data_IF_008174975003
#
_entry.id   IF_008174975003
#
_cell.length_a   1.000
_cell.length_b   1.000
_cell.length_c   1.000
_cell.angle_alpha   90.00
_cell.angle_beta   90.00
_cell.angle_gamma   90.00
#
_symmetry.space_group_name_H-M   'P 1'
#
loop_
_entity.id
_entity.type
_entity.pdbx_description
1 polymer ?
#
# COMPACT_ATOMS: atom_id res chain seq x y z
N UNK A 1 -4.70 25.09 5.43
CA UNK A 1 -4.37 23.93 5.85
C UNK A 1 -2.95 23.97 6.61
N UNK A 2 -3.22 23.50 7.75
CA UNK A 2 -2.58 24.45 9.71
C UNK A 2 -1.25 24.18 8.76
N UNK A 3 -0.28 25.10 9.72
CA UNK A 3 1.61 24.59 9.74
C UNK A 3 2.00 23.52 10.62
N UNK A 4 0.87 23.23 11.57
CA UNK A 4 1.28 21.56 11.96
C UNK A 4 1.12 20.25 11.22
N UNK A 5 0.17 20.49 10.62
CA UNK A 5 -0.02 19.45 9.26
C UNK A 5 0.87 19.32 8.63
N UNK A 6 1.08 20.68 8.02
CA UNK A 6 2.04 20.48 6.93
C UNK A 6 3.87 20.33 7.67
N UNK A 7 3.86 20.74 8.67
CA UNK A 7 5.03 19.81 9.45
C UNK A 7 5.06 19.00 9.74
N UNK A 8 4.04 17.86 10.21
CA UNK A 8 3.81 16.34 10.59
C UNK A 8 4.21 15.31 8.99
N UNK A 9 3.17 15.92 7.94
CA UNK A 9 3.67 15.64 6.91
C UNK A 9 4.98 15.54 5.96
N UNK A 10 5.42 16.60 6.34
CA UNK A 10 6.83 16.66 6.00
C UNK A 10 7.79 15.81 6.71
N UNK A 11 8.05 15.85 8.03
CA UNK A 11 8.35 15.19 8.40
C UNK A 11 8.45 13.49 8.18
N UNK A 12 7.06 13.06 7.88
CA UNK A 12 7.27 11.43 7.29
C UNK A 12 7.32 11.53 6.40
N UNK A 13 7.47 12.35 5.21
CA UNK A 13 8.20 11.72 4.17
C UNK A 13 9.21 11.91 4.05
N UNK A 14 10.26 13.02 4.89
CA UNK A 14 11.61 12.85 5.29
C UNK A 14 12.05 11.62 6.10
N UNK A 15 11.28 11.46 7.04
CA UNK A 15 11.94 9.91 7.81
C UNK A 15 11.84 8.50 6.63
N UNK A 16 10.68 8.81 5.24
CA UNK A 16 10.52 7.87 4.31
C UNK A 16 11.11 7.91 3.64
N UNK A 17 11.87 9.06 2.82
CA UNK A 17 13.25 9.10 1.92
C UNK A 17 14.60 8.63 2.74
N UNK A 18 15.03 8.73 3.79
CA UNK A 18 16.08 8.76 4.74
C UNK A 18 15.81 7.05 4.86
N UNK A 19 14.69 6.56 4.90
CA UNK A 19 14.65 4.99 5.38
C UNK A 19 14.77 4.67 4.01
N UNK A 20 14.16 4.87 3.07
CA UNK A 20 14.74 4.18 1.18
C UNK A 20 15.92 4.07 1.66
N UNK A 21 16.55 5.38 1.00
CA UNK A 21 18.09 5.73 1.21
C UNK A 21 18.86 4.77 1.83
N UNK A 22 18.34 4.70 3.34
CA UNK A 22 19.35 3.40 4.05
C UNK A 22 19.18 2.14 3.58
N UNK A 23 17.59 2.00 3.31
CA UNK A 23 17.59 0.36 2.66
C UNK A 23 18.52 0.61 1.55
N UNK A 24 18.35 1.30 0.53
CA UNK A 24 19.34 1.18 -0.60
C UNK A 24 20.56 1.25 -0.60
N UNK A 25 21.13 1.63 0.52
CA UNK A 25 23.21 2.02 0.68
C UNK A 25 23.05 0.77 1.55
N UNK A 26 22.58 -0.06 2.17
CA UNK A 26 22.72 -0.98 2.68
C UNK A 26 23.06 -2.30 1.91
N UNK A 27 22.44 -2.39 0.46
CA UNK A 27 22.65 -3.53 -0.52
C UNK A 27 24.04 -2.87 -1.13
N UNK A 28 25.09 -3.58 -0.86
CA UNK A 28 26.35 -3.22 -1.01
C UNK A 28 26.76 -3.49 -2.26
N UNK A 29 27.59 -3.27 -2.83
CA UNK A 29 28.09 -3.24 -4.01
C UNK A 29 27.83 -4.56 -4.54
N UNK A 30 26.98 -5.29 -5.85
CA UNK A 30 26.94 -6.48 -6.48
C UNK A 30 27.50 -6.02 -7.47
N UNK A 31 28.38 -7.55 -8.30
CA UNK A 31 29.56 -7.71 -9.63
C UNK A 31 28.07 -8.81 -10.25
N UNK A 32 27.93 -8.57 -11.45
CA UNK A 32 27.45 -9.72 -12.25
C UNK A 32 28.48 -10.25 -12.95
N UNK A 33 29.21 -11.69 -13.16
CA UNK A 33 29.69 -12.37 -14.44
C UNK A 33 28.83 -13.03 -14.62
N UNK A 34 29.28 -12.83 -16.35
CA UNK A 34 28.96 -13.58 -17.54
C UNK A 34 29.70 -14.51 -18.23
N UNK A 35 29.11 -15.48 -18.77
CA UNK A 35 29.70 -16.90 -19.70
C UNK A 35 28.82 -16.96 -20.47
N UNK A 36 29.17 -17.54 -21.51
CA UNK A 36 28.66 -18.43 -22.88
C UNK A 36 29.08 -19.71 -23.05
N UNK A 37 27.80 -20.47 -23.22
CA UNK A 37 27.67 -22.00 -23.30
C UNK A 37 26.81 -22.19 -24.46
N UNK A 38 28.14 -22.77 -25.28
CA UNK A 38 27.55 -23.52 -26.92
C UNK A 38 27.10 -24.80 -26.73
N UNK A 39 26.20 -25.60 -27.62
CA UNK A 39 25.87 -26.80 -27.71
C UNK A 39 26.64 -26.93 -29.24
N UNK A 40 27.79 -27.84 -28.77
CA UNK A 40 28.30 -28.37 -30.29
C UNK A 40 27.97 -30.23 -30.40
N UNK A 41 27.63 -30.00 -31.79
CA UNK A 41 27.30 -31.34 -32.05
C UNK A 41 28.81 -32.31 -32.18
N UNK A 42 28.76 -33.55 -31.61
CA UNK A 42 29.71 -34.57 -31.55
C UNK A 42 29.92 -35.20 -33.04
N UNK A 43 31.15 -35.30 -33.58
CA UNK A 43 31.32 -35.83 -34.99
C UNK A 43 31.10 -36.97 -35.32
N UNK A 44 30.76 -38.14 -34.45
CA UNK A 44 30.45 -39.14 -34.31
C UNK A 44 28.74 -39.49 -34.43
N UNK A 45 28.40 -39.14 -34.79
CA UNK A 45 26.39 -39.29 -35.07
C UNK A 45 26.24 -39.07 -36.45
N UNK A 46 26.01 -40.20 -37.21
CA UNK A 46 25.46 -39.91 -38.50
C UNK A 46 24.15 -39.23 -39.18
N UNK A 47 23.26 -38.27 -37.90
CA UNK A 47 22.16 -37.47 -38.13
C UNK A 47 22.47 -36.47 -37.15
N UNK A 48 22.99 -35.42 -38.13
CA UNK A 48 22.66 -33.92 -37.69
C UNK A 48 21.39 -33.43 -37.42
N UNK A 49 20.15 -33.91 -37.75
CA UNK A 49 18.81 -33.83 -37.59
C UNK A 49 18.76 -34.62 -36.03
N UNK A 50 18.92 -35.42 -35.80
CA UNK A 50 18.93 -36.02 -34.45
C UNK A 50 19.22 -34.68 -32.93
N UNK A 51 20.89 -33.97 -33.46
CA UNK A 51 21.26 -33.20 -32.82
C UNK A 51 20.31 -31.69 -32.47
N UNK A 52 19.91 -31.08 -33.78
CA UNK A 52 18.70 -30.66 -33.33
C UNK A 52 17.16 -30.70 -32.72
N UNK A 53 17.22 -32.17 -32.64
CA UNK A 53 15.78 -32.52 -31.62
C UNK A 53 16.29 -32.18 -30.36
N UNK A 54 17.44 -33.15 -30.18
CA UNK A 54 18.28 -33.24 -28.47
C UNK A 54 18.14 -31.57 -28.33
N UNK A 55 19.31 -30.93 -28.81
CA UNK A 55 19.63 -29.82 -28.28
C UNK A 55 18.44 -29.13 -28.22
N UNK A 56 17.40 -29.03 -29.27
CA UNK A 56 16.25 -28.13 -28.68
C UNK A 56 15.00 -28.42 -27.60
N UNK A 57 15.01 -29.92 -27.05
CA UNK A 57 14.71 -30.39 -26.44
C UNK A 57 15.99 -30.32 -24.31
N UNK A 58 16.75 -30.39 -24.81
CA UNK A 58 17.67 -30.16 -23.92
C UNK A 58 18.49 -28.70 -23.19
N UNK A 59 18.52 -27.69 -24.24
CA UNK A 59 18.71 -26.78 -24.04
C UNK A 59 17.91 -26.22 -22.75
N UNK A 60 16.70 -26.24 -22.88
CA UNK A 60 15.66 -25.25 -22.11
C UNK A 60 16.22 -26.05 -20.55
N UNK A 61 16.01 -26.87 -20.25
CA UNK A 61 16.46 -27.67 -18.96
C UNK A 61 17.97 -27.36 -18.30
N UNK A 62 18.68 -26.59 -19.27
CA UNK A 62 19.84 -25.80 -18.43
C UNK A 62 19.04 -24.72 -17.15
N UNK A 63 18.19 -24.37 -17.92
CA UNK A 63 17.46 -23.11 -16.72
C UNK A 63 16.77 -23.87 -15.28
N UNK A 64 16.81 -25.27 -15.15
CA UNK A 64 16.40 -26.08 -14.39
C UNK A 64 17.81 -26.23 -13.40
N UNK A 65 18.85 -26.74 -14.84
CA UNK A 65 19.75 -27.19 -13.77
C UNK A 65 20.67 -26.47 -13.20
N UNK A 66 20.80 -25.15 -13.57
CA UNK A 66 21.32 -24.18 -12.93
C UNK A 66 21.19 -23.55 -11.38
N UNK A 67 19.55 -24.09 -11.64
CA UNK A 67 19.43 -24.04 -9.93
C UNK A 67 19.17 -25.47 -8.94
N UNK A 68 19.95 -26.14 -9.76
CA UNK A 68 20.09 -27.74 -8.73
C UNK A 68 20.71 -27.71 -7.84
N UNK A 69 20.71 -27.99 -6.90
CA UNK A 69 21.36 -28.15 -5.29
C UNK A 69 23.01 -28.79 -5.61
N UNK A 70 23.14 -29.59 -6.54
CA UNK A 70 24.28 -30.04 -7.11
C UNK A 70 25.24 -28.91 -7.40
N UNK A 71 24.29 -27.81 -8.02
CA UNK A 71 25.25 -27.07 -9.32
C UNK A 71 25.22 -26.04 -8.19
N UNK A 72 24.42 -25.64 -7.44
CA UNK A 72 24.77 -24.51 -6.17
C UNK A 72 25.76 -24.67 -5.77
N UNK A 73 25.78 -25.96 -4.79
CA UNK A 73 26.99 -26.12 -4.37
C UNK A 73 28.15 -26.03 -4.23
N UNK A 74 28.45 -26.51 -5.59
CA UNK A 74 29.41 -26.69 -7.01
C UNK A 74 30.28 -24.77 -6.74
N UNK A 75 29.18 -23.93 -6.98
CA UNK A 75 29.27 -22.40 -7.00
C UNK A 75 29.41 -22.12 -5.42
N UNK A 76 28.56 -22.32 -4.79
CA UNK A 76 28.80 -21.64 -3.11
C UNK A 76 30.27 -22.43 -3.12
N UNK A 77 31.30 -23.10 -3.13
CA UNK A 77 32.56 -23.48 -2.76
C UNK A 77 33.16 -23.08 -3.35
N UNK A 78 33.21 -22.51 -4.64
CA UNK A 78 33.92 -21.60 -5.99
C UNK A 78 34.07 -20.30 -4.96
N UNK A 79 32.98 -19.44 -5.03
CA UNK A 79 33.18 -18.47 -4.41
C UNK A 79 32.94 -17.95 -3.03
N UNK A 80 32.93 -18.91 -1.87
CA UNK A 80 32.98 -19.22 -0.58
C UNK A 80 32.35 -18.41 -0.22
N UNK A 81 31.20 -18.44 -0.86
CA UNK A 81 30.09 -18.19 0.18
C UNK A 81 28.58 -19.78 0.32
N UNK A 82 27.50 -18.92 0.20
CA UNK A 82 26.66 -20.03 0.58
C UNK A 82 25.56 -20.39 -0.62
N UNK A 83 25.21 -21.71 -0.68
CA UNK A 83 24.27 -22.20 -2.38
C UNK A 83 23.19 -21.33 -2.12
N UNK A 84 22.44 -20.24 -1.15
CA UNK A 84 20.96 -19.86 -0.89
C UNK A 84 21.39 -18.42 -2.10
N UNK A 85 22.90 -17.57 -1.43
CA UNK A 85 23.18 -16.47 -1.83
C UNK A 85 23.62 -16.87 -3.11
N UNK A 86 24.06 -17.92 -3.90
CA UNK A 86 24.03 -18.13 -5.32
C UNK A 86 22.51 -18.32 -5.88
N UNK A 87 21.47 -18.77 -5.45
CA UNK A 87 20.07 -19.34 -5.94
C UNK A 87 19.51 -17.86 -5.88
N UNK A 88 19.64 -16.97 -5.60
CA UNK A 88 18.97 -15.52 -5.72
C UNK A 88 19.57 -14.86 -6.91
N UNK A 89 21.03 -15.01 -7.32
CA UNK A 89 21.82 -14.06 -7.99
C UNK A 89 21.84 -14.81 -9.11
N UNK A 90 22.01 -16.24 -9.49
CA UNK A 90 21.97 -16.59 -10.54
C UNK A 90 20.86 -17.09 -11.73
N UNK A 91 21.24 -16.23 -13.10
CA UNK A 91 20.35 -16.72 -14.22
C UNK A 91 20.90 -17.00 -15.21
N UNK A 92 20.26 -17.81 -16.28
CA UNK A 92 20.31 -18.18 -17.61
C UNK A 92 19.65 -17.49 -18.64
N UNK A 93 20.34 -17.17 -20.01
CA UNK A 93 19.70 -16.21 -20.92
C UNK A 93 19.60 -17.46 -22.32
N UNK A 94 18.50 -17.85 -22.63
CA UNK A 94 19.08 -18.57 -23.76
C UNK A 94 18.17 -18.17 -25.15
N UNK A 95 19.90 -17.76 -26.17
CA UNK A 95 19.55 -17.47 -26.89
C UNK A 95 18.67 -17.75 -27.87
N UNK A 96 17.50 -17.26 -28.71
CA UNK A 96 16.98 -17.93 -29.39
C UNK A 96 17.47 -18.57 -30.90
N UNK A 97 17.36 -19.81 -31.17
CA UNK A 97 17.95 -20.50 -32.34
C UNK A 97 19.24 -20.86 -32.59
N UNK A 98 19.81 -20.19 -31.23
CA UNK A 98 21.36 -20.37 -31.68
C UNK A 98 22.47 -21.48 -31.08
N UNK A 99 21.71 -22.48 -29.81
CA UNK A 99 22.30 -23.65 -28.99
C UNK A 99 23.32 -22.77 -28.30
N UNK A 100 22.99 -21.60 -28.14
CA UNK A 100 23.85 -20.85 -26.84
C UNK A 100 23.11 -20.40 -25.49
N UNK A 101 23.70 -20.76 -24.65
CA UNK A 101 22.87 -19.90 -23.38
C UNK A 101 24.32 -19.14 -22.76
N UNK A 102 23.59 -18.04 -21.92
CA UNK A 102 24.32 -17.21 -21.43
C UNK A 102 24.19 -17.46 -19.84
N UNK A 103 25.03 -17.34 -19.14
CA UNK A 103 24.78 -17.81 -17.74
C UNK A 103 25.53 -16.80 -16.88
N UNK A 104 24.70 -16.23 -15.84
CA UNK A 104 24.98 -15.22 -15.14
C UNK A 104 25.17 -15.43 -13.64
N UNK A 105 26.23 -15.25 -12.85
CA UNK A 105 26.45 -14.79 -11.40
C UNK A 105 25.95 -13.67 -10.54
N UNK A 106 25.40 -13.06 -9.77
CA UNK A 106 25.46 -12.40 -9.39
C UNK A 106 26.14 -12.46 -7.77
N UNK A 107 27.12 -11.68 -7.51
CA UNK A 107 27.64 -11.62 -6.18
C UNK A 107 27.78 -10.48 -5.65
N UNK A 108 28.82 -10.40 -4.36
CA UNK A 108 29.30 -9.23 -3.58
C UNK A 108 30.87 -8.65 -4.01
N UNK A 109 31.86 -9.54 -5.06
CA UNK A 109 32.98 -9.07 -5.33
C UNK A 109 32.84 -9.29 -6.66
N UNK A 110 34.09 -9.24 -7.57
CA UNK A 110 34.25 -9.82 -9.05
C UNK A 110 34.58 -10.90 -8.98
N UNK A 111 35.99 -11.30 -7.98
CA UNK A 111 36.03 -12.46 -7.91
C UNK A 111 35.19 -13.79 -7.39
N UNK A 112 33.96 -13.53 -6.45
CA UNK A 112 33.32 -14.23 -5.96
C UNK A 112 32.38 -14.64 -7.43
N UNK A 113 31.85 -13.56 -7.81
CA UNK A 113 30.61 -13.22 -9.09
C UNK A 113 31.47 -14.35 -10.65
N UNK A 114 32.67 -14.21 -10.69
CA UNK A 114 33.46 -14.90 -11.80
C UNK A 114 33.97 -16.31 -11.18
N UNK A 115 34.42 -16.61 -10.58
CA UNK A 115 34.61 -17.98 -9.00
C UNK A 115 33.45 -18.65 -9.76
N UNK A 116 32.29 -18.20 -9.20
CA UNK A 116 30.82 -19.31 -9.09
C UNK A 116 30.15 -19.30 -10.34
N UNK A 117 30.17 -18.23 -11.29
CA UNK A 117 29.75 -18.23 -12.59
C UNK A 117 30.60 -19.53 -13.40
N UNK A 118 31.51 -19.59 -12.68
CA UNK A 118 32.64 -20.33 -14.09
C UNK A 118 32.14 -21.75 -13.17
N UNK A 119 32.39 -21.74 -12.04
CA UNK A 119 31.71 -23.64 -11.42
C UNK A 119 30.31 -23.74 -11.91
N UNK A 120 29.40 -23.33 -11.89
CA UNK A 120 28.10 -23.32 -12.51
C UNK A 120 28.37 -23.44 -13.92
N UNK A 121 29.02 -23.01 -14.73
CA UNK A 121 29.04 -23.24 -16.41
C UNK A 121 29.93 -24.68 -16.50
N UNK A 122 30.94 -25.22 -15.36
CA UNK A 122 31.51 -26.24 -15.44
C UNK A 122 30.59 -27.56 -15.26
N UNK A 123 30.11 -27.29 -14.25
CA UNK A 123 28.91 -28.15 -13.57
C UNK A 123 27.80 -28.29 -14.75
N UNK A 124 27.28 -27.63 -15.57
CA UNK A 124 26.18 -27.83 -16.75
C UNK A 124 26.99 -28.40 -17.69
N UNK A 125 28.19 -28.27 -18.53
CA UNK A 125 29.15 -28.77 -19.41
C UNK A 125 29.01 -30.30 -18.91
N UNK A 126 29.52 -30.65 -17.50
CA UNK A 126 29.60 -31.65 -16.90
C UNK A 126 28.55 -32.81 -16.66
N UNK A 127 27.31 -31.65 -16.45
CA UNK A 127 26.42 -32.93 -16.57
C UNK A 127 25.77 -33.58 -18.34
N UNK A 128 26.56 -33.02 -19.13
CA UNK A 128 26.71 -34.40 -20.26
C UNK A 128 25.10 -33.91 -20.86
N UNK A 129 23.98 -32.57 -20.83
CA UNK A 129 23.05 -32.98 -21.04
C UNK A 129 22.48 -33.36 -22.38
N UNK A 130 23.34 -33.46 -23.41
CA UNK A 130 23.36 -33.32 -24.74
C UNK A 130 23.84 -34.34 -25.33
N UNK A 131 24.24 -35.41 -24.32
CA UNK A 131 24.72 -36.75 -24.96
C UNK A 131 23.35 -38.03 -25.48
N UNK A 132 23.71 -38.43 -26.52
CA UNK A 132 25.17 -38.78 -26.79
C UNK A 132 25.33 -37.47 -27.84
N UNK A 133 24.19 -37.21 -28.86
CA UNK A 133 24.56 -36.65 -30.07
C UNK A 133 24.83 -34.57 -29.33
N UNK A 134 25.43 -34.43 -28.93
CA UNK A 134 26.05 -33.39 -28.47
C UNK A 134 26.70 -32.86 -27.62
N UNK A 135 27.63 -32.36 -27.22
CA UNK A 135 27.83 -31.36 -25.51
C UNK A 135 28.25 -30.10 -25.42
N UNK A 136 28.09 -29.66 -24.42
CA UNK A 136 27.93 -28.33 -23.75
C UNK A 136 29.45 -27.80 -23.68
N UNK A 137 29.94 -26.71 -24.52
CA UNK A 137 31.23 -25.80 -24.71
C UNK A 137 31.39 -24.66 -24.01
N UNK A 138 31.94 -24.40 -22.78
CA UNK A 138 32.15 -23.53 -22.55
C UNK A 138 33.14 -22.25 -23.44
N UNK A 139 32.43 -21.08 -23.94
CA UNK A 139 32.91 -20.46 -25.20
C UNK A 139 33.68 -19.60 -25.00
N UNK A 140 33.89 -18.60 -23.68
CA UNK A 140 34.58 -17.79 -23.17
C UNK A 140 35.44 -18.25 -22.14
N UNK A 141 36.76 -18.27 -21.83
CA UNK A 141 37.61 -18.94 -20.97
C UNK A 141 37.74 -18.06 -19.43
N UNK A 142 37.05 -16.71 -19.78
CA UNK A 142 37.47 -15.74 -18.75
C UNK A 142 36.23 -15.45 -19.00
N UNK A 143 35.53 -14.90 -17.37
CA UNK A 143 33.73 -14.47 -17.59
C UNK A 143 33.81 -12.77 -17.39
N UNK A 144 33.09 -12.09 -18.16
CA UNK A 144 33.18 -10.78 -18.28
C UNK A 144 32.00 -10.21 -17.46
N UNK A 145 32.93 -9.65 -16.18
CA UNK A 145 32.27 -9.21 -15.06
C UNK A 145 31.88 -8.05 -14.74
N UNK A 146 30.62 -7.03 -14.38
CA UNK A 146 30.41 -6.22 -14.75
C UNK A 146 30.14 -5.46 -13.09
N UNK A 147 30.10 -4.23 -12.89
CA UNK A 147 29.69 -3.65 -11.61
C UNK A 147 28.11 -3.45 -11.85
N UNK A 148 27.28 -3.77 -11.06
CA UNK A 148 26.16 -3.86 -10.93
C UNK A 148 25.62 -3.14 -9.28
N UNK A 149 26.09 -1.88 -9.28
CA UNK A 149 26.07 -1.19 -8.36
C UNK A 149 24.51 -0.86 -7.64
N UNK A 150 24.03 -0.56 -7.12
CA UNK A 150 22.63 0.04 -6.63
C UNK A 150 22.65 1.36 -7.37
N UNK A 151 22.12 1.61 -8.28
CA UNK A 151 22.13 3.37 -9.08
C UNK A 151 21.61 4.22 -8.10
N UNK A 152 22.56 5.20 -8.07
CA UNK A 152 22.37 5.95 -7.04
C UNK A 152 20.91 7.15 -7.28
N UNK A 153 21.25 7.31 -8.66
CA UNK A 153 20.12 8.17 -9.29
C UNK A 153 18.67 7.25 -9.20
N UNK A 154 18.91 6.19 -9.68
CA UNK A 154 17.38 4.84 -9.18
C UNK A 154 16.99 5.27 -7.72
N UNK A 155 17.71 5.39 -6.42
CA UNK A 155 17.72 5.39 -5.62
C UNK A 155 16.89 6.43 -5.33
N UNK A 156 18.24 7.37 -5.09
CA UNK A 156 17.32 9.30 -5.08
C UNK A 156 16.30 9.69 -5.32
N UNK A 157 15.83 8.63 -6.94
CA UNK A 157 14.23 8.99 -7.35
C UNK A 157 12.99 8.30 -6.40
N UNK A 158 13.07 6.97 -6.15
CA UNK A 158 12.44 6.14 -5.36
C UNK A 158 12.21 6.62 -4.30
N UNK A 159 13.46 7.21 -3.54
CA UNK A 159 13.11 7.94 -2.21
C UNK A 159 12.35 8.64 -2.75
N UNK A 160 12.46 9.68 -3.28
CA UNK A 160 11.57 11.34 -3.88
C UNK A 160 10.07 10.69 -3.87
N UNK A 161 10.31 9.78 -4.94
CA UNK A 161 8.54 9.28 -4.83
C UNK A 161 7.68 8.08 -3.67
N UNK A 162 8.88 7.73 -2.79
CA UNK A 162 8.13 7.24 -1.75
C UNK A 162 7.66 8.40 -1.13
N UNK A 163 8.81 9.43 -0.41
CA UNK A 163 8.55 10.78 0.01
C UNK A 163 7.20 11.24 0.16
N UNK A 164 6.99 11.45 -1.33
CA UNK A 164 5.71 12.36 -1.51
C UNK A 164 5.03 11.97 -1.69
N UNK A 165 5.00 10.48 -1.91
CA UNK A 165 3.56 9.45 -1.34
C UNK A 165 2.98 9.48 -0.23
N UNK A 166 4.35 9.13 0.61
CA UNK A 166 3.72 9.46 2.07
C UNK A 166 3.35 10.47 2.66
N UNK A 167 3.69 11.58 1.97
CA UNK A 167 3.56 13.39 2.36
C UNK A 167 2.29 13.24 2.24
N UNK A 168 1.41 12.80 0.68
CA UNK A 168 0.19 13.38 0.58
C UNK A 168 -0.91 12.20 0.95
N UNK A 169 -0.30 10.96 1.59
CA UNK A 169 -1.24 10.02 2.14
C UNK A 169 -1.55 10.58 3.82
N UNK A 170 -0.65 10.93 4.17
CA UNK A 170 -0.75 11.33 5.62
C UNK A 170 -1.26 12.37 5.87
N UNK A 171 -1.32 13.46 4.53
CA UNK A 171 -2.01 15.14 4.70
C UNK A 171 -3.62 14.63 4.37
N UNK A 172 -4.03 13.23 3.38
CA UNK A 172 -5.26 13.30 3.15
C UNK A 172 -5.89 12.95 4.01
N UNK A 173 -5.43 11.04 4.95
CA UNK A 173 -5.73 10.72 5.98
C UNK A 173 -6.15 12.02 6.94
N UNK A 174 -5.12 12.70 7.17
CA UNK A 174 -5.27 13.70 8.36
C UNK A 174 -6.32 15.09 8.24
N UNK A 175 -6.53 15.24 6.73
CA UNK A 175 -7.95 15.62 6.26
C UNK A 175 -9.09 14.93 6.40
N UNK A 176 -9.33 13.38 6.12
CA UNK A 176 -10.40 13.11 6.85
C UNK A 176 -10.45 12.60 8.00
N UNK A 177 -9.79 12.44 9.30
CA UNK A 177 -10.13 12.50 10.48
C UNK A 177 -9.86 13.70 10.95
N UNK A 178 -10.13 14.52 10.20
CA UNK A 178 -10.52 16.27 11.08
C UNK A 178 -12.46 15.95 11.29
N UNK A 179 -12.78 16.58 12.40
CA UNK A 179 -14.07 16.81 13.18
C UNK A 179 -14.48 17.59 12.37
N UNK A 180 -15.30 17.84 11.29
CA UNK A 180 -15.23 19.09 10.19
C UNK A 180 -15.83 19.98 11.56
N UNK A 181 -15.87 21.43 11.23
CA UNK A 181 -15.55 22.83 12.28
C UNK A 181 -17.00 23.33 12.52
N UNK A 182 -18.09 22.35 12.73
CA UNK A 182 -19.21 22.43 13.95
C UNK A 182 -19.55 20.98 14.79
N UNK A 183 -18.88 20.02 14.35
CA UNK A 183 -19.26 19.06 15.30
C UNK A 183 -18.92 18.42 16.76
N UNK A 184 -17.59 19.08 17.31
CA UNK A 184 -16.84 19.33 17.55
C UNK A 184 -17.23 20.85 18.89
N UNK A 185 -17.79 21.53 18.14
CA UNK A 185 -18.65 22.72 18.87
C UNK A 185 -19.85 22.18 19.39
N UNK A 186 -20.44 21.68 19.04
CA UNK A 186 -22.11 21.41 19.29
C UNK A 186 -21.67 19.94 19.96
N UNK A 187 -20.78 19.06 20.23
CA UNK A 187 -20.54 17.88 21.18
C UNK A 187 -19.98 18.67 22.48
N UNK A 188 -19.17 19.93 22.43
CA UNK A 188 -18.95 20.83 23.43
C UNK A 188 -20.37 21.61 24.20
N UNK A 189 -20.92 22.00 23.19
CA UNK A 189 -22.40 22.81 23.72
C UNK A 189 -23.41 21.65 24.63
N UNK A 190 -23.40 20.64 24.07
CA UNK A 190 -24.45 19.36 24.53
C UNK A 190 -23.84 19.02 25.49
N UNK A 191 -22.49 19.14 25.80
CA UNK A 191 -21.54 18.44 27.00
C UNK A 191 -22.05 19.80 28.00
N UNK A 192 -22.17 20.81 27.63
CA UNK A 192 -21.58 21.87 28.61
C UNK A 192 -23.33 22.15 29.44
N UNK A 193 -24.40 21.64 28.67
CA UNK A 193 -26.01 21.57 28.77
C UNK A 193 -26.14 20.59 29.32
N UNK A 194 -25.26 19.76 29.82
CA UNK A 194 -25.08 18.42 31.10
C UNK A 194 -25.96 17.36 30.45
N UNK A 195 -25.97 17.44 28.88
CA UNK A 195 -26.93 16.31 28.12
C UNK A 195 -25.72 14.78 28.27
N UNK A 196 -26.38 14.10 28.80
CA UNK A 196 -24.95 12.82 28.80
C UNK A 196 -25.31 11.87 27.56
N UNK A 197 -26.72 11.70 27.04
CA UNK A 197 -27.16 11.06 26.08
C UNK A 197 -26.94 11.22 24.78
N UNK A 198 -26.61 10.04 24.10
CA UNK A 198 -26.11 10.31 22.77
C UNK A 198 -27.15 10.98 21.99
N UNK A 199 -26.81 12.37 21.20
CA UNK A 199 -27.45 13.00 20.59
C UNK A 199 -27.20 13.10 19.11
N UNK A 200 -27.93 12.67 18.13
CA UNK A 200 -27.54 12.32 16.45
C UNK A 200 -27.33 13.48 16.23
N UNK A 201 -26.19 13.72 15.20
CA UNK A 201 -26.07 15.41 14.17
C UNK A 201 -26.49 14.78 13.11
N UNK A 202 -27.15 16.18 12.70
CA UNK A 202 -27.85 16.11 11.13
C UNK A 202 -27.81 17.20 10.74
N UNK A 203 -27.14 16.94 9.25
CA UNK A 203 -27.33 18.20 8.26
C UNK A 203 -28.09 18.61 7.19
N UNK A 204 -28.92 20.08 7.34
CA UNK A 204 -29.94 20.26 6.50
C UNK A 204 -29.69 19.72 5.00
N UNK A 205 -28.46 19.92 4.26
CA UNK A 205 -27.51 19.25 2.66
C UNK A 205 -28.02 17.95 2.82
N UNK A 206 -28.46 17.33 3.68
CA UNK A 206 -28.38 15.80 3.82
C UNK A 206 -29.57 15.32 2.99
N UNK A 207 -29.67 14.46 2.28
CA UNK A 207 -31.06 14.35 1.05
C UNK A 207 -31.91 13.27 2.14
N UNK A 208 -31.05 12.39 3.11
CA UNK A 208 -32.04 11.33 3.93
C UNK A 208 -32.15 12.01 5.34
N UNK A 209 -31.71 13.54 5.42
CA UNK A 209 -32.17 14.08 6.89
C UNK A 209 -33.63 14.02 7.45
N UNK A 210 -34.74 13.95 6.43
CA UNK A 210 -35.83 13.67 6.96
C UNK A 210 -36.45 12.51 7.60
N UNK A 211 -36.14 11.35 6.52
CA UNK A 211 -36.08 10.01 6.75
C UNK A 211 -35.44 9.99 8.05
N UNK A 212 -34.10 9.61 8.28
CA UNK A 212 -33.45 9.79 9.65
C UNK A 212 -34.02 10.62 11.07
N UNK A 213 -34.17 11.76 10.92
CA UNK A 213 -35.06 12.27 11.66
C UNK A 213 -36.54 11.83 12.27
N UNK A 214 -37.64 10.88 11.32
CA UNK A 214 -38.43 10.24 11.47
C UNK A 214 -38.49 9.09 11.83
N UNK A 215 -37.15 8.23 11.89
CA UNK A 215 -36.65 7.17 12.22
C UNK A 215 -36.91 7.69 13.92
N UNK A 216 -35.66 8.84 14.00
CA UNK A 216 -35.45 8.58 15.63
C UNK A 216 -36.33 9.16 16.23
N UNK A 217 -37.59 9.95 15.91
CA UNK A 217 -38.89 10.40 16.36
C UNK A 217 -40.16 9.38 16.40
N UNK A 218 -39.92 8.31 15.73
CA UNK A 218 -40.47 7.12 16.10
C UNK A 218 -39.66 6.25 17.25
N UNK A 219 -38.43 5.84 16.95
CA UNK A 219 -38.16 5.08 18.12
C UNK A 219 -37.93 5.74 19.23
N UNK A 220 -38.47 7.14 19.61
CA UNK A 220 -38.38 7.96 20.74
C UNK A 220 -39.89 8.06 21.38
N UNK A 221 -40.98 7.72 20.79
CA UNK A 221 -42.25 7.54 20.73
C UNK A 221 -42.83 8.36 21.69
N UNK A 222 -42.23 9.70 21.50
CA UNK A 222 -42.62 11.18 22.10
C UNK A 222 -43.15 11.69 21.44
N UNK A 223 -44.07 13.08 22.05
CA UNK A 223 -44.25 14.05 21.03
C UNK A 223 -42.83 15.04 20.89
N UNK A 224 -42.88 15.39 19.63
CA UNK A 224 -41.75 16.19 18.84
C UNK A 224 -42.42 17.43 18.63
N UNK A 225 -41.07 17.96 19.48
CA UNK A 225 -40.97 20.00 19.66
C UNK A 225 -39.92 19.98 18.46
N UNK A 226 -39.70 21.15 17.45
CA UNK A 226 -38.58 21.62 17.37
C UNK A 226 -38.39 22.37 17.78
N UNK A 227 -36.79 23.13 18.00
CA UNK A 227 -36.89 24.40 18.63
C UNK A 227 -35.41 24.68 18.16
N UNK A 228 -35.61 26.82 17.41
CA UNK A 228 -34.25 27.01 16.73
C UNK A 228 -33.10 27.70 18.30
N UNK A 229 -32.19 27.39 17.66
CA UNK A 229 -30.58 28.03 18.69
C UNK A 229 -30.57 29.04 18.39
N UNK A 230 -30.87 29.51 17.83
CA UNK A 230 -31.00 31.30 17.23
C UNK A 230 -32.57 31.87 16.72
N UNK A 231 -32.70 32.95 16.99
CA UNK A 231 -33.72 33.95 16.53
C UNK A 231 -33.81 33.80 15.13
N UNK A 232 -32.93 33.54 14.32
CA UNK A 232 -32.45 33.64 13.11
C UNK A 232 -33.15 32.33 12.39
N UNK A 233 -33.12 30.99 13.24
CA UNK A 233 -33.11 30.19 12.55
C UNK A 233 -34.79 29.76 13.04
N UNK A 234 -35.85 30.79 13.38
CA UNK A 234 -37.21 30.09 13.68
C UNK A 234 -38.19 29.57 12.10
N UNK A 235 -38.03 30.42 11.32
CA UNK A 235 -38.29 30.23 10.26
C UNK A 235 -38.04 28.48 9.32
N UNK A 236 -37.10 28.15 9.94
CA UNK A 236 -36.15 26.94 9.36
C UNK A 236 -36.67 25.81 10.78
N UNK A 237 -36.98 26.40 12.14
CA UNK A 237 -37.57 25.28 13.32
C UNK A 237 -39.51 25.12 12.75
N UNK A 238 -39.78 25.97 12.31
CA UNK A 238 -41.30 26.22 11.77
C UNK A 238 -41.27 24.97 10.52
N UNK A 239 -40.24 25.24 9.49
CA UNK A 239 -41.08 24.32 8.32
C UNK A 239 -39.88 23.24 8.77
N UNK A 240 -39.05 22.75 9.50
CA UNK A 240 -38.67 21.60 10.11
C UNK A 240 -40.04 21.02 10.77
N UNK A 241 -40.25 21.46 11.43
CA UNK A 241 -41.72 21.11 12.93
C UNK A 241 -42.87 20.31 11.60
N UNK A 242 -43.48 21.48 10.41
CA UNK A 242 -44.34 20.96 9.41
C UNK A 242 -44.07 19.51 8.97
N UNK A 243 -42.64 19.36 8.63
CA UNK A 243 -42.42 18.38 7.66
C UNK A 243 -42.06 17.12 8.51
N UNK A 244 -42.23 17.05 9.53
CA UNK A 244 -42.22 16.07 10.83
C UNK A 244 -44.00 15.85 11.19
N UNK A 245 -43.55 14.07 11.10
CA UNK A 245 -45.16 13.46 11.43
C UNK A 245 -44.90 13.81 13.11
N UNK A 246 -46.92 14.43 13.06
CA UNK A 246 -47.24 15.16 14.26
C UNK A 246 -47.75 14.24 15.20
N UNK A 247 -46.68 13.94 16.23
CA UNK A 247 -47.18 12.47 17.18
C UNK A 247 -47.54 13.17 18.62
N UNK A 248 -48.30 14.25 18.80
CA UNK A 248 -48.70 14.90 19.68
C UNK A 248 -49.77 13.71 20.43
N UNK A 249 -50.01 12.98 20.22
CA UNK A 249 -51.07 11.59 20.73
C UNK A 249 -50.40 10.34 21.08
N UNK A 250 -48.86 10.52 21.30
CA UNK A 250 -47.83 9.37 21.26
C UNK A 250 -47.81 9.35 23.00
N UNK A 251 -47.84 8.06 23.57
CA UNK A 251 -48.12 7.53 25.03
C UNK A 251 -46.99 7.91 25.86
N UNK A 252 -45.67 8.19 25.34
CA UNK A 252 -44.34 8.54 26.39
C UNK A 252 -44.43 10.05 26.61
N UNK A 253 -44.24 9.66 28.48
CA UNK A 253 -43.94 10.60 29.27
C UNK A 253 -43.00 12.13 29.15
N UNK A 254 -43.22 12.39 28.52
CA UNK A 254 -42.05 14.00 28.17
C UNK A 254 -42.28 14.53 26.67
N UNK A 255 -41.11 15.25 26.52
CA UNK A 255 -40.91 15.57 25.00
C UNK A 255 -39.57 15.23 24.63
N UNK A 256 -39.72 14.90 23.09
CA UNK A 256 -38.37 14.72 22.18
C UNK A 256 -38.42 16.30 21.71
N UNK A 257 -37.04 16.44 21.53
CA UNK A 257 -36.73 17.94 21.22
C UNK A 257 -35.34 17.69 20.42
N UNK A 258 -35.48 18.57 18.88
CA UNK A 258 -34.79 18.50 17.84
C UNK A 258 -34.40 20.08 18.19
N UNK A 259 -33.11 20.51 17.82
CA UNK A 259 -32.75 21.60 17.93
C UNK A 259 -31.96 21.79 16.53
N UNK A 260 -31.89 23.04 16.30
CA UNK A 260 -31.51 23.85 14.97
C UNK A 260 -30.65 24.87 15.58
N UNK A 261 -29.51 24.29 14.58
CA UNK A 261 -28.49 25.64 15.07
C UNK A 261 -27.50 25.39 13.91
N UNK A 262 -27.26 26.79 13.60
CA UNK A 262 -26.03 27.43 12.73
C UNK A 262 -24.86 26.22 12.55
N UNK A 263 -24.42 25.55 11.45
CA UNK A 263 -22.70 24.92 12.04
C UNK A 263 -21.77 26.27 11.90
N UNK A 264 -21.87 27.32 11.81
CA UNK A 264 -21.01 28.76 11.71
C UNK A 264 -21.29 29.81 13.05
N UNK A 265 -22.91 29.23 13.80
CA UNK A 265 -22.69 30.00 14.86
C UNK A 265 -22.17 30.23 16.10
N UNK A 266 -21.89 30.90 17.01
CA UNK A 266 -21.38 30.29 18.70
C UNK A 266 -22.27 29.45 19.39
N UNK A 267 -21.44 28.93 19.78
CA UNK A 267 -22.00 27.44 20.79
C UNK A 267 -22.35 27.78 21.86
N UNK A 268 -22.87 29.27 22.18
CA UNK A 268 -23.16 29.84 23.24
C UNK A 268 -24.85 30.01 23.57
N UNK A 269 -25.44 30.22 22.35
CA UNK A 269 -26.27 30.52 21.76
C UNK A 269 -27.79 28.84 21.43
N UNK A 270 -26.62 27.61 21.20
CA UNK A 270 -27.06 26.45 21.72
C UNK A 270 -27.17 25.56 23.19
N UNK A 271 -26.24 26.41 23.94
CA UNK A 271 -26.37 25.93 25.18
C UNK A 271 -27.70 26.42 25.92
N UNK A 272 -27.20 27.88 25.68
CA UNK A 272 -28.40 28.46 26.24
C UNK A 272 -30.04 28.43 25.79
N UNK A 273 -30.33 27.28 24.51
CA UNK A 273 -31.26 27.29 24.31
C UNK A 273 -31.37 26.05 24.76
N UNK A 274 -30.84 24.67 24.51
CA UNK A 274 -30.74 23.28 25.39
C UNK A 274 -30.51 23.74 27.23
N UNK A 275 -30.65 24.71 27.67
CA UNK A 275 -30.47 24.85 29.36
C UNK A 275 -31.69 25.41 29.71
N UNK A 276 -32.45 25.80 28.96
CA UNK A 276 -34.31 26.36 29.18
C UNK A 276 -35.41 25.17 29.15
N UNK A 277 -34.46 24.00 28.66
CA UNK A 277 -35.94 22.95 28.40
C UNK A 277 -35.55 22.44 29.77
N UNK A 278 -37.20 21.77 29.65
CA UNK A 278 -37.93 21.44 31.14
C UNK A 278 -37.40 19.85 31.07
N UNK A 279 -37.16 19.11 32.63
CA UNK A 279 -36.60 18.41 32.73
C UNK A 279 -36.73 16.83 32.04
N UNK A 280 -38.25 16.79 31.72
CA UNK A 280 -38.80 15.71 31.39
C UNK A 280 -38.74 15.82 29.57
N UNK A 281 -37.86 16.76 29.10
CA UNK A 281 -37.35 16.89 27.57
C UNK A 281 -36.19 16.19 27.20
N UNK A 282 -36.05 15.30 26.09
CA UNK A 282 -35.00 14.50 26.03
C UNK A 282 -34.65 14.86 24.39
N UNK A 283 -32.89 15.74 24.24
CA UNK A 283 -33.01 16.03 23.12
C UNK A 283 -32.65 14.76 22.06
N UNK A 284 -33.00 14.45 20.98
CA UNK A 284 -32.98 13.48 20.01
C UNK A 284 -32.04 13.65 18.81
N UNK A 285 -31.70 14.91 18.58
CA UNK A 285 -31.25 15.31 17.18
C UNK A 285 -30.87 17.42 17.37
N UNK A 286 -29.45 16.89 16.69
CA UNK A 286 -29.12 18.79 16.47
C UNK A 286 -28.99 18.53 14.95
N UNK A 287 -30.08 19.63 14.24
CA UNK A 287 -29.99 19.63 12.88
C UNK A 287 -28.80 21.24 12.82
N UNK A 288 -27.65 21.21 11.52
CA UNK A 288 -26.73 22.03 11.46
C UNK A 288 -27.23 22.39 10.29
N UNK A 289 -27.52 23.45 9.71
CA UNK A 289 -28.10 24.45 8.91
C UNK A 289 -26.74 25.24 8.08
#
# INVERSE_FOLDING_TARGET
>A
MNKRTLLEATAVALVVAVLVLAVTSLRGEQYESRIAVLAVPVTQTDSAAQYGEVASLAMPAIVQMVHSPTVLEAAARAASTTPREIADGVGVELVPASGLARLSVRAGSDEQAGAAVTAVAKAVADANLLAPAGRLRVLDERPETTRVAPDWKLAAGLALAAALAAGIATAALRALRRPRTGEAAVRAAVATAGLRHPVALVREDDPEMLDRLTALCVAAARPVRVIPADHGLTAQAESLAESLPDKAAEPGEGTAVIAVADGGGEPVDLAAALAVLPASAVLVAVVLT
#
